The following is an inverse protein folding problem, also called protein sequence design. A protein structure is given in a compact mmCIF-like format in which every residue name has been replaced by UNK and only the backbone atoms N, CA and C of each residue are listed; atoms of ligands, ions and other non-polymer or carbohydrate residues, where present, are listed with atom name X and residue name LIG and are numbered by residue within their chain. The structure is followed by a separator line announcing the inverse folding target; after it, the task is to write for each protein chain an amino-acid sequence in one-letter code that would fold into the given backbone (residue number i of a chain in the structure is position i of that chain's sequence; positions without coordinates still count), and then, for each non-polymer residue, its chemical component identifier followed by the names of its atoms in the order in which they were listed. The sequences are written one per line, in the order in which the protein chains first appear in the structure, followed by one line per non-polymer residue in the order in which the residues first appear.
data_IF_997541022547
#
_entry.id   IF_997541022547
#
_cell.length_a   1.000
_cell.length_b   1.000
_cell.length_c   1.000
_cell.angle_alpha   90.00
_cell.angle_beta   90.00
_cell.angle_gamma   90.00
#
_symmetry.space_group_name_H-M   'P 1'
#
loop_
_entity.id
_entity.type
_entity.pdbx_description
1 polymer ?
#
# COMPACT_ATOMS: atom_id res chain seq x y z
N UNK A 1 9.32 -18.54 -18.30
CA UNK A 1 8.52 -16.88 -18.21
C UNK A 1 9.19 -15.67 -18.55
N UNK A 2 8.16 -14.52 -19.16
CA UNK A 2 8.72 -13.06 -19.11
C UNK A 2 9.02 -12.42 -17.65
N UNK A 3 9.53 -11.89 -17.41
CA UNK A 3 10.04 -10.86 -16.18
C UNK A 3 10.47 -9.60 -16.61
N UNK A 4 10.22 -8.69 -16.35
CA UNK A 4 11.01 -7.65 -16.00
C UNK A 4 12.19 -7.48 -14.82
N UNK A 5 13.49 -7.37 -15.03
CA UNK A 5 14.41 -7.84 -14.50
C UNK A 5 15.39 -6.46 -13.89
N UNK A 6 15.93 -6.59 -12.97
CA UNK A 6 16.80 -5.67 -12.43
C UNK A 6 18.18 -6.24 -12.26
N UNK A 7 18.84 -5.70 -14.28
CA UNK A 7 20.27 -6.14 -13.86
C UNK A 7 21.43 -4.90 -13.07
N UNK A 8 21.15 -3.93 -12.37
CA UNK A 8 21.34 -3.00 -12.00
C UNK A 8 21.12 -2.02 -11.10
N UNK A 9 21.54 -1.10 -9.96
CA UNK A 9 20.86 -0.63 -9.63
C UNK A 9 20.85 0.74 -9.52
N UNK A 10 20.58 1.11 -11.33
CA UNK A 10 20.75 2.27 -11.79
C UNK A 10 19.18 3.11 -12.22
N UNK A 11 18.45 2.77 -11.70
CA UNK A 11 16.65 3.36 -11.64
C UNK A 11 16.09 2.06 -12.50
N UNK A 12 14.64 2.37 -12.37
CA UNK A 12 13.77 2.34 -13.23
C UNK A 12 13.90 1.85 -14.69
N UNK A 13 14.47 2.99 -15.30
CA UNK A 13 14.76 3.50 -17.11
C UNK A 13 15.67 1.98 -17.43
N UNK A 14 16.73 1.19 -16.66
CA UNK A 14 17.51 0.79 -17.08
C UNK A 14 16.85 -1.05 -16.38
N UNK A 15 15.38 -1.23 -16.59
CA UNK A 15 15.00 -2.19 -15.94
C UNK A 15 14.38 -3.03 -17.81
N UNK A 16 14.99 -4.46 -17.86
CA UNK A 16 14.83 -5.12 -19.22
C UNK A 16 13.57 -6.12 -18.75
N UNK A 17 12.93 -5.93 -19.72
CA UNK A 17 12.06 -7.10 -20.46
C UNK A 17 12.37 -8.33 -20.54
N UNK A 18 12.71 -9.43 -20.01
CA UNK A 18 13.41 -11.13 -20.74
C UNK A 18 12.79 -12.20 -19.85
N UNK A 19 13.31 -13.38 -20.63
CA UNK A 19 13.23 -14.58 -20.33
C UNK A 19 13.94 -15.39 -19.39
N UNK A 20 13.30 -15.85 -18.53
CA UNK A 20 13.35 -16.19 -16.96
C UNK A 20 13.40 -17.85 -17.03
N UNK A 21 13.51 -19.08 -16.49
CA UNK A 21 12.99 -20.35 -16.31
C UNK A 21 11.74 -20.46 -15.27
N UNK A 22 10.73 -20.51 -15.50
CA UNK A 22 9.67 -20.91 -14.47
C UNK A 22 10.53 -21.39 -13.04
N UNK A 23 10.15 -20.47 -11.94
CA UNK A 23 10.23 -20.92 -10.61
C UNK A 23 9.08 -21.82 -10.17
N UNK A 24 9.99 -22.89 -9.12
CA UNK A 24 9.11 -24.24 -8.76
C UNK A 24 9.04 -24.02 -7.31
N UNK A 25 7.59 -23.87 -6.83
CA UNK A 25 7.50 -23.86 -5.32
C UNK A 25 7.87 -25.35 -4.24
N UNK A 26 9.28 -24.56 -3.78
CA UNK A 26 9.25 -25.63 -2.26
C UNK A 26 7.75 -26.33 -1.53
N UNK A 27 8.21 -26.87 -0.34
CA UNK A 27 7.22 -27.70 0.25
C UNK A 27 5.61 -26.50 1.08
N UNK A 28 6.67 -25.26 1.47
CA UNK A 28 5.24 -24.44 2.27
C UNK A 28 5.33 -23.18 1.51
N UNK A 29 5.51 -23.28 0.05
CA UNK A 29 5.21 -22.15 -0.82
C UNK A 29 4.13 -22.87 -1.77
N UNK A 30 3.81 -21.56 -2.57
CA UNK A 30 2.73 -21.49 -3.55
C UNK A 30 3.32 -21.49 -5.33
N UNK A 31 3.17 -21.37 -6.42
CA UNK A 31 3.27 -20.56 -7.70
C UNK A 31 2.26 -20.23 -8.02
N UNK A 32 2.24 -18.51 -8.26
CA UNK A 32 1.09 -18.09 -8.66
C UNK A 32 1.33 -17.78 -10.13
N UNK A 33 0.28 -17.81 -10.91
CA UNK A 33 0.35 -17.29 -11.97
C UNK A 33 -0.05 -15.72 -12.04
N UNK A 34 0.64 -14.76 -11.82
CA UNK A 34 -0.10 -13.27 -11.80
C UNK A 34 -0.85 -12.74 -12.74
N UNK A 35 -1.73 -12.21 -12.56
CA UNK A 35 -3.08 -11.28 -13.19
C UNK A 35 -2.55 -10.20 -13.11
N UNK A 36 -2.43 -9.80 -12.44
CA UNK A 36 -1.98 -8.05 -11.83
C UNK A 36 -1.13 -8.06 -10.65
N UNK A 37 0.29 -7.20 -11.36
CA UNK A 37 0.48 -6.55 -10.37
C UNK A 37 0.65 -5.21 -9.94
N UNK A 38 0.83 -4.64 -9.23
CA UNK A 38 0.70 -3.47 -8.59
C UNK A 38 2.20 -2.69 -7.58
N UNK A 39 2.11 -1.13 -8.68
CA UNK A 39 3.51 -0.74 -8.11
C UNK A 39 3.46 0.05 -7.01
N UNK A 40 4.83 0.30 -6.37
CA UNK A 40 5.38 0.80 -5.15
C UNK A 40 6.10 1.96 -5.41
N UNK A 41 6.45 2.66 -4.48
CA UNK A 41 7.30 4.20 -4.58
C UNK A 41 8.64 3.02 -3.60
N UNK A 42 8.59 1.83 -3.14
CA UNK A 42 9.49 1.49 -2.91
C UNK A 42 10.11 0.50 -3.72
N UNK A 43 9.65 0.22 -4.86
CA UNK A 43 10.31 -0.51 -6.02
C UNK A 43 11.37 0.35 -6.97
N UNK A 44 10.67 1.26 -6.82
CA UNK A 44 11.35 2.48 -7.51
C UNK A 44 13.22 2.95 -6.48
N UNK A 45 12.69 3.15 -5.31
CA UNK A 45 13.90 3.24 -4.24
C UNK A 45 14.92 2.10 -4.83
N UNK A 46 14.11 0.72 -4.66
CA UNK A 46 14.82 -0.67 -4.69
C UNK A 46 15.90 -0.66 -5.63
N UNK A 47 15.04 -0.23 -7.37
CA UNK A 47 15.54 -0.52 -8.11
C UNK A 47 16.88 0.69 -8.12
N UNK A 48 16.98 1.91 -7.41
CA UNK A 48 17.89 3.30 -7.33
C UNK A 48 19.01 2.81 -6.57
N UNK A 49 18.82 1.72 -5.82
CA UNK A 49 19.92 1.33 -4.94
C UNK A 49 19.25 2.03 -3.89
N UNK A 50 18.29 2.56 -3.37
CA UNK A 50 18.15 3.88 -2.29
C UNK A 50 17.30 2.93 -1.17
N UNK A 51 17.13 1.39 -1.19
CA UNK A 51 16.50 0.52 -0.11
C UNK A 51 17.47 0.15 0.27
N UNK A 52 17.18 -0.02 1.61
CA UNK A 52 18.39 -0.94 2.60
C UNK A 52 18.38 -2.66 1.68
N UNK A 53 17.42 -2.92 1.82
CA UNK A 53 17.84 -4.33 0.92
C UNK A 53 18.65 -3.98 -0.50
N UNK A 54 19.52 -5.69 -0.66
CA UNK A 54 20.72 -5.10 -1.59
C UNK A 54 20.08 -7.12 -2.15
N UNK A 55 19.02 -7.28 -3.20
CA UNK A 55 18.75 -8.51 -3.51
C UNK A 55 19.95 -8.77 -4.12
N UNK A 56 20.07 -10.21 -4.53
CA UNK A 56 20.91 -10.64 -5.40
C UNK A 56 20.39 -9.88 -7.30
N UNK A 57 21.37 -9.53 -8.03
CA UNK A 57 21.33 -9.16 -9.71
C UNK A 57 21.14 -10.71 -10.43
N UNK A 58 20.73 -10.58 -11.46
CA UNK A 58 19.36 -9.76 -11.90
C UNK A 58 18.20 -9.93 -10.79
N UNK A 59 17.33 -9.18 -10.54
CA UNK A 59 16.35 -9.45 -9.56
C UNK A 59 14.89 -9.20 -10.24
N UNK A 60 14.08 -9.52 -9.41
CA UNK A 60 12.19 -9.38 -10.23
C UNK A 60 11.64 -8.09 -9.05
N UNK A 61 11.31 -7.26 -9.33
CA UNK A 61 11.08 -5.96 -8.33
C UNK A 61 9.32 -6.72 -8.46
N UNK A 62 8.41 -6.12 -7.20
CA UNK A 62 6.98 -5.84 -7.43
C UNK A 62 6.81 -6.88 -6.60
N UNK A 63 5.94 -6.04 -5.20
CA UNK A 63 5.85 -6.90 -3.81
C UNK A 63 4.09 -6.87 -3.62
N UNK A 64 3.33 -6.29 -4.18
CA UNK A 64 2.06 -6.74 -4.29
C UNK A 64 1.76 -7.29 -5.58
N UNK A 65 0.58 -7.88 -5.46
CA UNK A 65 -0.49 -8.85 -6.66
C UNK A 65 -0.95 -9.63 -6.67
N UNK A 66 -1.99 -10.30 -7.24
CA UNK A 66 -3.48 -10.97 -7.22
C UNK A 66 -3.04 -11.99 -8.38
N UNK A 67 -3.41 -13.63 -8.43
CA UNK A 67 -3.13 -13.86 -9.48
C UNK A 67 -4.21 -15.97 -9.33
N UNK A 68 -3.74 -16.76 -10.03
CA UNK A 68 -4.27 -17.93 -9.81
C UNK A 68 -3.67 -19.26 -9.60
N UNK A 69 -3.57 -19.55 -8.60
CA UNK A 69 -2.77 -20.52 -7.92
C UNK A 69 -2.43 -21.70 -9.18
N UNK A 70 -0.97 -22.08 -9.67
CA UNK A 70 -0.28 -22.83 -10.38
C UNK A 70 -0.27 -24.05 -10.07
N UNK A 71 0.53 -24.27 -9.28
CA UNK A 71 0.94 -25.09 -8.50
C UNK A 71 0.94 -24.84 -6.51
N UNK A 72 0.54 -25.88 -5.89
CA UNK A 72 1.09 -25.81 -4.50
C UNK A 72 1.74 -27.06 -3.82
N UNK A 73 2.84 -26.24 -3.08
CA UNK A 73 3.51 -27.64 -2.17
C UNK A 73 3.21 -28.39 -1.07
N UNK A 74 3.99 -29.20 -0.78
CA UNK A 74 3.28 -30.68 0.13
C UNK A 74 3.11 -29.97 1.40
N UNK A 75 3.12 -28.90 1.56
CA UNK A 75 2.36 -28.16 2.76
C UNK A 75 1.92 -27.03 2.94
N UNK A 76 1.37 -27.02 1.77
CA UNK A 76 0.51 -25.53 0.82
C UNK A 76 -0.70 -25.10 1.77
N UNK A 77 -1.29 -26.02 3.03
CA UNK A 77 -2.42 -25.71 3.95
C UNK A 77 -3.32 -25.48 2.98
N UNK A 78 -3.99 -24.70 3.39
CA UNK A 78 -5.71 -24.44 2.56
C UNK A 78 -5.74 -24.23 1.29
N UNK A 79 -4.54 -23.75 0.79
CA UNK A 79 -4.39 -23.38 -0.59
C UNK A 79 -4.83 -24.51 -1.76
N UNK A 80 -5.38 -24.10 -2.96
CA UNK A 80 -5.61 -25.31 -3.69
C UNK A 80 -5.63 -24.67 -5.08
N UNK A 81 -4.66 -25.57 -5.66
CA UNK A 81 -4.96 -24.94 -7.75
C UNK A 81 -6.21 -24.70 -8.24
N UNK A 82 -6.15 -24.03 -8.80
CA UNK A 82 -7.08 -22.74 -9.51
C UNK A 82 -7.64 -21.49 -8.61
N UNK A 83 -7.09 -21.93 -7.18
CA UNK A 83 -8.08 -20.32 -6.30
C UNK A 83 -7.03 -19.29 -6.84
N UNK A 84 -7.85 -18.18 -6.50
CA UNK A 84 -7.58 -16.82 -6.75
C UNK A 84 -6.97 -15.97 -5.43
N UNK A 85 -5.68 -15.69 -5.32
CA UNK A 85 -5.51 -15.38 -3.81
C UNK A 85 -4.66 -13.43 -4.20
N UNK A 86 -4.55 -13.22 -3.33
CA UNK A 86 -3.68 -11.80 -3.23
C UNK A 86 -2.71 -11.95 -2.11
N UNK A 87 -1.44 -11.48 -2.43
CA UNK A 87 -0.11 -11.60 -1.72
C UNK A 87 -0.36 -10.77 -0.66
N UNK A 88 -0.43 -11.11 1.06
CA UNK A 88 -0.34 -10.28 1.65
C UNK A 88 0.90 -9.43 2.15
N UNK A 89 1.51 -10.77 3.10
CA UNK A 89 2.74 -9.78 3.33
C UNK A 89 4.50 -10.99 2.78
N UNK A 90 5.25 -10.90 2.05
CA UNK A 90 6.42 -11.69 2.11
C UNK A 90 7.41 -10.45 1.67
N UNK A 91 8.77 -11.57 1.66
CA UNK A 91 9.74 -10.65 1.25
C UNK A 91 9.85 -10.50 -0.35
N UNK A 92 8.82 -10.96 -1.27
CA UNK A 92 9.09 -11.06 -2.57
C UNK A 92 9.12 -9.49 -3.16
N UNK A 93 9.69 -9.14 -4.29
CA UNK A 93 9.77 -8.26 -4.74
C UNK A 93 10.82 -7.25 -4.33
N UNK A 94 11.83 -7.62 -3.04
CA UNK A 94 12.61 -7.33 -1.98
C UNK A 94 13.69 -8.16 -1.91
N UNK A 95 13.39 -9.00 -1.50
CA UNK A 95 14.94 -10.12 -1.27
C UNK A 95 14.29 -11.13 -2.25
N UNK A 96 13.35 -11.90 -2.48
CA UNK A 96 13.11 -12.95 -3.45
C UNK A 96 12.29 -12.14 -4.71
N UNK A 97 12.56 -12.71 -5.95
CA UNK A 97 11.89 -13.03 -7.03
C UNK A 97 10.06 -12.11 -6.63
N UNK A 98 9.81 -10.85 -7.41
CA UNK A 98 8.14 -10.38 -6.93
C UNK A 98 7.50 -10.67 -8.28
N UNK A 99 6.35 -9.82 -8.19
CA UNK A 99 5.41 -9.81 -9.08
C UNK A 99 5.68 -9.11 -10.21
N UNK A 100 6.89 -8.00 -11.04
CA UNK A 100 6.74 -7.84 -12.12
C UNK A 100 6.88 -9.37 -13.16
N UNK A 101 6.72 -10.21 -13.02
CA UNK A 101 7.15 -11.58 -13.57
C UNK A 101 5.37 -12.33 -14.05
N UNK A 102 5.18 -13.38 -15.01
CA UNK A 102 4.03 -13.90 -15.63
C UNK A 102 3.74 -14.78 -14.11
N UNK A 103 4.78 -15.22 -13.14
CA UNK A 103 4.72 -16.29 -12.29
C UNK A 103 5.55 -15.78 -10.95
N UNK A 104 5.36 -16.28 -10.14
CA UNK A 104 5.90 -16.06 -8.77
C UNK A 104 5.45 -17.39 -7.96
N UNK A 105 6.50 -17.10 -6.98
CA UNK A 105 6.85 -18.47 -5.67
C UNK A 105 6.64 -17.86 -4.34
N UNK A 106 5.71 -17.38 -4.01
CA UNK A 106 4.98 -16.97 -2.48
C UNK A 106 4.63 -18.04 -1.78
N UNK A 107 5.31 -17.96 -0.39
CA UNK A 107 5.07 -18.58 0.86
C UNK A 107 3.21 -18.64 1.12
N UNK A 108 3.10 -20.47 1.53
CA UNK A 108 1.31 -20.67 1.42
C UNK A 108 0.61 -19.37 2.05
N UNK A 109 1.39 -19.14 3.73
CA UNK A 109 0.93 -18.51 4.55
C UNK A 109 1.25 -16.81 4.40
N UNK A 110 1.22 -16.43 3.48
CA UNK A 110 1.27 -15.02 3.09
C UNK A 110 0.01 -14.84 2.20
N UNK A 111 -0.33 -15.55 1.49
CA UNK A 111 -1.43 -15.55 0.21
C UNK A 111 -2.96 -15.44 1.23
N UNK A 112 -3.84 -14.77 0.83
CA UNK A 112 -5.25 -14.59 1.06
C UNK A 112 -6.26 -14.54 -0.15
N UNK A 113 -7.53 -15.63 0.22
CA UNK A 113 -8.47 -15.17 -0.81
C UNK A 113 -8.73 -13.83 -0.66
N UNK A 114 -9.38 -13.26 -2.06
CA UNK A 114 -10.36 -11.90 -1.96
C UNK A 114 -11.70 -11.87 -1.71
N UNK A 115 -11.11 -11.13 -0.90
CA UNK A 115 -12.66 -10.56 0.04
C UNK A 115 -13.84 -10.37 -1.09
N UNK A 116 -14.95 -10.83 -0.49
CA UNK A 116 -16.15 -11.01 -1.46
C UNK A 116 -16.60 -9.43 -2.12
N UNK A 117 -17.26 -10.00 -3.07
CA UNK A 117 -17.42 -8.44 -3.77
C UNK A 117 -15.93 -7.37 -4.01
N UNK A 118 -15.35 -7.59 -4.20
CA UNK A 118 -14.06 -7.52 -4.80
C UNK A 118 -13.55 -7.69 -5.60
N UNK A 119 -12.56 -6.49 -6.81
CA UNK A 119 -12.36 -7.40 -8.10
C UNK A 119 -10.66 -7.70 -7.64
N UNK A 120 -10.59 -8.48 -9.11
CA UNK A 120 -8.68 -8.82 -8.93
C UNK A 120 -7.99 -7.30 -8.87
N UNK A 121 -8.37 -6.06 -9.42
CA UNK A 121 -7.87 -5.08 -9.58
C UNK A 121 -8.09 -4.41 -8.26
N UNK A 122 -8.85 -4.36 -7.84
CA UNK A 122 -9.15 -4.13 -5.92
C UNK A 122 -7.50 -4.55 -4.79
N UNK A 123 -7.88 -5.94 -5.31
CA UNK A 123 -7.03 -6.68 -4.22
C UNK A 123 -5.77 -6.70 -4.50
N UNK A 124 -5.12 -6.25 -5.85
CA UNK A 124 -3.65 -6.31 -6.57
C UNK A 124 -3.03 -5.31 -5.95
N UNK A 125 -4.04 -4.23 -5.49
CA UNK A 125 -3.28 -3.06 -4.78
C UNK A 125 -3.46 -2.65 -3.63
N UNK A 126 -4.43 -3.40 -2.78
CA UNK A 126 -4.89 -3.30 -1.75
C UNK A 126 -3.49 -3.62 -0.30
N UNK A 127 -3.05 -4.75 -0.16
CA UNK A 127 -2.46 -5.32 1.00
C UNK A 127 -1.60 -4.80 1.61
N UNK A 128 -0.75 -4.18 0.48
CA UNK A 128 0.73 -3.50 1.41
C UNK A 128 0.42 -2.10 1.86
N UNK A 129 -0.15 -1.45 0.90
CA UNK A 129 -0.92 0.26 1.75
C UNK A 129 -1.73 0.25 2.69
N UNK A 130 -2.75 -1.14 2.52
CA UNK A 130 -3.43 -0.90 3.73
C UNK A 130 -3.14 -1.53 5.22
N UNK A 131 -1.60 -2.87 5.14
CA UNK A 131 -1.28 -2.90 6.08
C UNK A 131 -0.55 -1.87 6.65
N UNK A 132 0.22 -1.01 5.70
CA UNK A 132 1.26 0.01 5.79
C UNK A 132 0.41 0.81 6.31
N UNK A 133 -1.16 1.45 6.30
CA UNK A 133 -1.91 2.11 7.02
C UNK A 133 -2.47 1.80 7.59
N UNK A 134 -2.95 0.56 8.55
CA UNK A 134 -3.59 -0.19 9.44
C UNK A 134 -2.60 0.09 10.68
N UNK A 135 -0.51 -0.09 10.38
CA UNK A 135 -0.05 0.10 11.24
C UNK A 135 0.73 1.07 11.81
N UNK A 136 0.47 2.25 10.66
CA UNK A 136 0.37 3.93 11.04
C UNK A 136 -0.55 4.36 12.26
N UNK A 137 -1.79 3.84 11.85
CA UNK A 137 -2.87 4.05 12.61
C UNK A 137 -2.77 3.56 14.08
N UNK A 138 -1.85 1.90 13.93
CA UNK A 138 -2.59 1.57 15.15
C UNK A 138 -1.43 0.99 16.12
N UNK A 139 0.04 1.59 15.80
CA UNK A 139 1.12 1.22 16.34
C UNK A 139 1.12 1.69 17.76
N UNK A 140 0.86 3.11 18.05
CA UNK A 140 1.21 4.00 19.48
C UNK A 140 0.12 3.66 20.79
N UNK A 141 -0.46 2.39 21.06
CA UNK A 141 -0.63 1.46 21.96
C UNK A 141 -0.70 0.58 21.94
N UNK A 142 0.17 -0.21 23.30
CA UNK A 142 0.82 -1.51 23.73
C UNK A 142 -0.78 -2.46 24.52
N UNK A 143 -1.50 -3.34 23.60
CA UNK A 143 -1.05 -3.81 22.47
C UNK A 143 -1.47 -3.36 21.21
N UNK A 144 -0.89 -2.56 20.40
CA UNK A 144 -1.25 -2.26 19.16
C UNK A 144 -3.29 -2.14 18.61
N UNK A 145 -3.42 -0.78 18.49
CA UNK A 145 -5.10 -1.02 18.43
C UNK A 145 -5.61 0.45 17.70
N UNK A 146 -6.54 0.83 17.44
CA UNK A 146 -6.97 1.98 16.76
C UNK A 146 -6.98 3.26 17.75
N UNK A 147 -6.76 4.41 17.11
CA UNK A 147 -6.94 5.88 17.78
C UNK A 147 -8.56 5.62 18.56
N UNK A 148 -8.62 6.67 19.98
CA UNK A 148 -10.03 7.35 20.36
C UNK A 148 -10.45 7.64 18.99
N UNK A 149 -11.79 7.18 19.28
CA UNK A 149 -13.09 8.02 18.01
C UNK A 149 -12.97 9.54 18.44
N UNK A 150 -13.00 10.24 17.48
CA UNK A 150 -13.32 11.62 17.53
C UNK A 150 -11.56 12.17 17.68
N UNK A 151 -10.59 11.31 17.37
CA UNK A 151 -9.35 11.71 17.69
C UNK A 151 -8.89 12.64 15.92
N UNK A 152 -8.79 13.58 16.02
CA UNK A 152 -8.60 14.55 14.40
C UNK A 152 -7.03 13.77 13.70
N UNK A 153 -7.26 13.40 12.82
CA UNK A 153 -6.14 12.15 11.73
C UNK A 153 -5.66 13.18 10.57
N UNK A 154 -4.67 13.67 10.58
CA UNK A 154 -3.83 14.37 9.98
C UNK A 154 -2.97 13.81 8.67
N UNK A 155 -3.55 13.59 7.59
CA UNK A 155 -2.96 12.57 6.22
C UNK A 155 -2.09 13.28 5.19
N UNK A 156 -0.68 13.23 4.69
CA UNK A 156 0.02 13.62 4.02
C UNK A 156 -0.09 12.99 2.97
N UNK A 157 -0.20 13.29 1.56
CA UNK A 157 0.10 13.13 0.51
C UNK A 157 -1.49 11.69 0.22
N UNK A 158 -2.67 12.26 0.90
CA UNK A 158 -3.76 11.78 0.82
C UNK A 158 -4.33 10.89 -0.50
N UNK A 159 -3.79 11.43 -1.10
CA UNK A 159 -3.96 11.15 -2.80
C UNK A 159 -3.20 9.29 -3.18
N UNK A 160 -2.34 9.43 -2.34
CA UNK A 160 -1.35 8.06 -3.26
C UNK A 160 -1.66 6.95 -2.31
N UNK A 161 -1.15 5.67 -2.59
CA UNK A 161 -1.78 4.70 -2.22
C UNK A 161 -1.69 4.19 -0.47
N UNK A 162 -1.02 5.09 0.42
CA UNK A 162 -1.01 4.35 1.28
C UNK A 162 -1.99 5.95 2.16
N UNK A 163 -1.75 6.95 1.54
CA UNK A 163 -2.44 8.36 1.77
C UNK A 163 -4.01 7.62 1.94
N UNK A 164 -4.23 7.56 0.86
CA UNK A 164 -6.00 6.99 0.89
C UNK A 164 -6.38 5.85 1.64
N UNK A 165 -5.52 4.73 1.48
CA UNK A 165 -6.11 3.39 2.89
C UNK A 165 -5.93 4.25 4.04
N UNK A 166 -5.07 4.95 4.42
CA UNK A 166 -5.42 5.94 6.31
C UNK A 166 -6.53 6.74 5.87
N UNK A 167 -6.90 7.50 5.08
CA UNK A 167 -7.78 8.34 4.58
C UNK A 167 -9.65 7.43 5.77
N UNK A 168 -9.39 6.08 4.29
CA UNK A 168 -10.33 5.57 3.94
C UNK A 168 -10.79 4.54 5.70
N UNK A 169 -9.31 4.24 6.28
CA UNK A 169 -9.47 3.58 7.47
C UNK A 169 -9.82 4.89 8.76
N UNK A 170 -9.33 6.08 8.68
CA UNK A 170 -9.52 6.85 9.37
C UNK A 170 -11.08 7.26 9.71
N UNK A 171 -11.67 7.41 8.68
CA UNK A 171 -13.27 7.34 8.57
C UNK A 171 -13.94 5.80 9.34
N UNK A 172 -13.21 4.66 8.71
CA UNK A 172 -13.70 2.77 9.15
C UNK A 172 -13.48 3.39 10.48
N UNK A 173 -12.67 4.12 11.76
CA UNK A 173 -12.25 3.97 12.99
C UNK A 173 -13.04 5.52 13.54
N UNK A 174 -13.89 6.16 13.23
CA UNK A 174 -14.46 7.67 13.50
C UNK A 174 -13.53 8.53 14.21
N UNK A 175 -12.87 8.70 12.99
CA UNK A 175 -11.79 9.60 12.98
C UNK A 175 -12.15 11.46 12.34
N UNK A 176 -11.78 12.52 13.01
CA UNK A 176 -12.11 13.46 12.16
C UNK A 176 -10.64 13.24 10.98
N UNK A 177 -10.82 13.25 9.32
CA UNK A 177 -9.92 12.87 8.76
C UNK A 177 -9.27 14.63 8.29
N UNK A 178 -8.05 14.90 8.35
CA UNK A 178 -8.05 16.43 7.67
C UNK A 178 -7.04 15.61 6.48
N UNK A 179 -7.24 15.50 5.20
CA UNK A 179 -6.19 15.00 4.21
C UNK A 179 -5.12 16.58 3.31
N UNK A 180 -4.54 16.46 3.07
CA UNK A 180 -3.92 17.35 2.22
C UNK A 180 -3.20 16.23 0.58
N UNK A 181 -4.16 17.34 -0.23
CA UNK A 181 -3.51 17.53 -1.30
C UNK A 181 -3.53 19.18 -2.01
N UNK A 182 -2.75 18.75 -3.27
CA UNK A 182 -2.42 20.05 -4.15
C UNK A 182 -3.83 20.13 -5.47
N UNK A 183 -4.20 18.89 -5.72
CA UNK A 183 -5.16 18.87 -6.78
C UNK A 183 -6.36 18.75 -6.42
N UNK A 184 -7.04 19.89 -6.84
CA UNK A 184 -8.58 20.30 -6.79
C UNK A 184 -9.41 19.13 -7.22
N UNK A 185 -8.94 18.57 -8.00
CA UNK A 185 -10.40 17.33 -8.68
C UNK A 185 -9.86 16.27 -7.77
N UNK A 186 -8.93 16.11 -7.27
CA UNK A 186 -8.30 14.90 -6.11
C UNK A 186 -9.25 15.23 -4.37
N UNK A 187 -9.18 16.22 -4.33
CA UNK A 187 -9.72 17.26 -2.93
C UNK A 187 -11.24 16.33 -2.90
N UNK A 188 -12.07 16.96 -4.40
CA UNK A 188 -13.25 16.63 -4.11
C UNK A 188 -13.57 15.36 -3.83
N UNK A 189 -12.53 14.61 -4.57
CA UNK A 189 -12.91 12.63 -4.26
C UNK A 189 -12.52 12.31 -3.14
N UNK A 190 -11.46 13.04 -2.23
CA UNK A 190 -10.58 12.63 -0.93
C UNK A 190 -11.87 12.86 -0.03
N UNK A 191 -12.89 13.97 -0.17
CA UNK A 191 -14.21 14.27 0.82
C UNK A 191 -15.16 13.37 0.16
N UNK A 192 -15.49 12.89 -0.54
CA UNK A 192 -16.17 11.94 -0.96
C UNK A 192 -15.84 10.70 -0.38
N UNK A 193 -14.75 10.36 -0.29
CA UNK A 193 -13.78 9.15 0.22
C UNK A 193 -13.69 9.07 1.71
N UNK A 194 -14.33 9.83 1.86
CA UNK A 194 -14.29 10.30 3.57
C UNK A 194 -12.90 11.31 4.68
N UNK A 195 -12.58 11.77 3.72
CA UNK A 195 -12.05 13.09 4.60
C UNK A 195 -13.30 14.27 5.10
N UNK A 196 -12.85 14.71 6.31
CA UNK A 196 -13.87 15.66 6.79
C UNK A 196 -13.52 17.08 6.27
N UNK A 197 -12.31 17.40 5.65
CA UNK A 197 -11.46 18.48 5.47
C UNK A 197 -10.26 18.07 4.61
N UNK A 198 -10.14 19.17 3.18
CA UNK A 198 -9.37 18.54 2.77
C UNK A 198 -8.32 20.29 2.46
N UNK A 199 -6.89 20.33 2.51
CA UNK A 199 -6.26 21.66 2.14
C UNK A 199 -5.55 21.31 1.31
N UNK A 200 -4.66 22.26 0.94
CA UNK A 200 -3.41 22.43 0.17
C UNK A 200 -1.83 22.70 1.18
N UNK A 201 -1.32 21.42 0.69
CA UNK A 201 -0.17 21.48 1.41
C UNK A 201 0.78 22.96 1.42
N UNK A 202 0.78 23.59 0.22
CA UNK A 202 1.50 24.98 0.11
C UNK A 202 0.61 25.50 0.14
N UNK A 203 -0.24 25.91 0.89
CA UNK A 203 -0.93 27.23 2.07
C UNK A 203 -0.05 27.71 2.68
N UNK A 204 0.47 28.95 2.58
CA UNK A 204 1.48 29.71 3.40
C UNK A 204 0.76 29.72 5.12
N UNK A 205 -0.41 29.92 5.18
CA UNK A 205 -0.85 29.35 6.53
C UNK A 205 -1.79 28.21 6.64
N UNK A 206 -1.26 27.01 6.12
CA UNK A 206 -1.56 25.40 6.48
C UNK A 206 -1.88 25.54 7.69
N UNK A 207 -0.84 25.49 8.99
CA UNK A 207 -1.25 25.01 10.38
C UNK A 207 -2.39 25.79 11.13
N UNK A 208 -2.45 26.97 10.26
CA UNK A 208 -3.89 28.28 10.84
C UNK A 208 -5.21 28.01 10.15
N UNK A 209 -4.88 27.58 8.98
CA UNK A 209 -6.31 26.88 8.42
C UNK A 209 -6.91 25.57 8.65
N UNK A 210 -5.86 24.66 9.01
CA UNK A 210 -5.76 23.31 9.76
C UNK A 210 -6.42 23.51 11.12
N UNK A 211 -5.49 24.24 12.07
CA UNK A 211 -6.40 24.60 13.71
C UNK A 211 -7.63 25.18 13.66
N UNK A 212 -7.49 26.21 12.58
CA UNK A 212 -9.28 26.92 12.75
C UNK A 212 -10.14 26.12 12.50
N UNK A 213 -10.32 24.99 11.03
CA UNK A 213 -11.11 23.61 10.82
C UNK A 213 -11.65 22.98 11.74
N UNK A 214 -10.57 23.03 12.55
CA UNK A 214 -10.76 21.81 13.79
C UNK A 214 -10.94 22.12 15.28
N UNK A 215 -10.85 23.49 15.41
CA UNK A 215 -11.14 24.08 16.54
C UNK A 215 -12.64 23.61 17.16
N UNK A 216 -12.35 23.12 18.80
CA UNK A 216 -11.60 23.54 19.60
C UNK A 216 -10.37 22.25 19.19
N UNK A 217 -10.55 21.41 18.56
CA UNK A 217 -9.67 20.43 18.58
C UNK A 217 -8.32 20.46 17.93
N UNK A 218 -7.50 19.50 18.31
CA UNK A 218 -6.07 19.45 17.75
C UNK A 218 -5.66 18.07 17.14
N UNK A 219 -4.75 18.20 15.98
CA UNK A 219 -4.23 16.94 15.69
C UNK A 219 -3.85 15.80 16.47
N UNK A 220 -4.43 14.78 16.64
CA UNK A 220 -3.55 13.96 17.76
C UNK A 220 -2.69 12.82 16.97
N UNK A 221 -3.21 12.52 15.59
CA UNK A 221 -2.37 11.73 14.92
C UNK A 221 -2.00 12.00 14.01
N UNK A 222 -0.68 12.30 13.27
CA UNK A 222 -0.44 12.33 11.57
C UNK A 222 0.58 11.05 11.26
N UNK A 223 -0.37 11.04 9.46
CA UNK A 223 0.54 9.62 8.68
C UNK A 223 0.70 10.81 7.57
N UNK A 224 2.32 10.52 7.85
CA UNK A 224 3.54 11.31 7.13
C UNK A 224 3.85 10.52 5.51
N UNK A 225 3.26 10.40 4.64
CA UNK A 225 3.19 10.12 3.30
C UNK A 225 4.22 10.87 2.62
N UNK A 226 5.18 12.07 2.91
CA UNK A 226 5.64 13.10 1.76
C UNK A 226 7.15 13.30 2.80
N UNK A 227 7.17 13.78 3.91
CA UNK A 227 8.46 14.17 4.44
C UNK A 227 8.90 15.30 3.97
N UNK A 228 9.88 15.54 3.80
CA UNK A 228 10.91 16.72 3.42
C UNK A 228 10.05 17.68 4.35
N UNK A 229 9.98 19.01 3.44
CA UNK A 229 10.07 20.43 4.01
C UNK A 229 8.65 20.51 4.06
N UNK A 230 7.72 19.92 4.33
CA UNK A 230 6.03 19.47 4.89
C UNK A 230 6.30 19.38 6.47
N UNK A 231 6.99 18.08 6.57
CA UNK A 231 7.30 17.70 7.76
C UNK A 231 7.18 18.74 9.60
N UNK A 232 7.93 19.89 9.14
CA UNK A 232 8.07 20.80 10.05
C UNK A 232 6.08 21.34 10.57
N UNK A 233 6.04 21.65 9.30
CA UNK A 233 4.23 22.12 9.42
C UNK A 233 3.47 20.93 9.72
N UNK A 234 3.34 19.95 9.36
CA UNK A 234 2.85 18.71 10.64
C UNK A 234 2.96 18.63 11.94
N UNK A 235 4.36 18.96 12.08
CA UNK A 235 5.16 18.47 13.43
C UNK A 235 4.45 20.43 14.38
N UNK A 236 4.41 21.27 13.92
CA UNK A 236 3.78 22.07 14.53
C UNK A 236 2.08 22.63 14.70
N UNK A 237 1.66 21.46 13.38
CA UNK A 237 -0.04 21.29 13.74
C UNK A 237 -0.35 20.61 14.52
N UNK A 238 0.47 19.44 15.29
CA UNK A 238 0.28 18.63 16.02
C UNK A 238 -0.01 19.06 17.67
N UNK A 239 -1.07 18.44 18.28
CA UNK A 239 -1.37 19.15 19.73
C UNK A 239 -0.46 18.34 20.82
N UNK A 240 -0.58 18.67 21.88
CA UNK A 240 -0.07 17.77 23.18
C UNK A 240 -0.10 16.13 23.52
N UNK A 241 0.97 15.65 23.36
CA UNK A 241 1.30 14.76 22.74
C UNK A 241 0.89 13.70 22.10
N UNK A 242 0.40 14.51 20.77
CA UNK A 242 0.71 14.29 19.31
C UNK A 242 1.48 13.36 18.76
N UNK A 243 1.04 12.83 18.05
CA UNK A 243 1.59 11.21 17.54
C UNK A 243 1.90 11.92 15.54
N UNK A 244 3.49 11.19 15.37
CA UNK A 244 3.32 11.01 13.70
C UNK A 244 3.86 10.15 13.43
N UNK A 245 3.46 9.19 12.11
CA UNK A 245 4.01 8.00 11.83
C UNK A 245 4.58 8.32 10.40
N UNK A 246 5.78 8.13 10.60
CA UNK A 246 6.62 8.33 8.87
C UNK A 246 6.56 6.86 8.14
N UNK A 247 5.62 7.32 6.96
CA UNK A 247 5.53 6.05 6.02
C UNK A 247 6.52 6.46 4.56
N UNK A 248 6.44 7.35 4.47
CA UNK A 248 7.16 8.10 3.02
C UNK A 248 8.37 9.60 2.80
N UNK A 249 8.86 9.26 1.94
CA UNK A 249 9.56 10.28 1.85
C UNK A 249 10.25 10.83 0.48
N UNK A 250 8.42 11.08 -0.16
CA UNK A 250 8.80 11.44 -1.84
C UNK A 250 8.85 13.23 -1.72
N UNK A 251 9.16 13.62 -0.50
CA UNK A 251 8.98 15.15 -0.47
C UNK A 251 11.14 15.44 -0.36
N UNK A 252 11.40 14.67 0.12
CA UNK A 252 12.95 14.20 0.50
C UNK A 252 12.73 13.77 2.13
N UNK A 253 14.53 13.08 2.36
CA UNK A 253 14.66 12.60 3.21
C UNK A 253 14.90 13.38 4.71
N UNK A 254 15.33 15.06 4.38
CA UNK A 254 16.36 15.54 5.26
C UNK A 254 14.88 16.83 5.75
N UNK A 255 14.95 16.88 6.84
CA UNK A 255 14.37 17.81 7.29
C UNK A 255 14.54 18.73 8.45
N UNK A 256 14.31 20.46 8.69
CA UNK A 256 14.75 20.86 9.98
C UNK A 256 13.56 21.00 10.32
N UNK A 257 13.87 20.89 12.18
CA UNK A 257 12.95 21.26 12.76
C UNK A 257 12.59 21.70 14.39
N UNK A 258 12.12 22.72 14.91
CA UNK A 258 12.70 23.13 15.97
C UNK A 258 12.19 21.80 17.17
N UNK A 259 13.37 20.99 17.65
CA UNK A 259 13.16 20.48 19.20
C UNK A 259 12.14 20.45 20.00
N UNK A 260 12.25 21.91 20.52
CA UNK A 260 11.15 22.63 21.83
C UNK A 260 10.03 22.12 21.02
N UNK A 261 9.61 21.86 20.11
CA UNK A 261 8.35 21.41 19.91
C UNK A 261 7.75 20.41 20.22
N UNK A 262 8.89 19.25 20.17
CA UNK A 262 8.55 17.96 20.67
C UNK A 262 8.68 18.01 22.11
N UNK A 263 9.62 18.53 22.69
CA UNK A 263 9.55 18.63 23.92
C UNK A 263 8.71 19.30 24.55
N UNK A 264 8.61 20.30 24.84
CA UNK A 264 6.91 20.95 25.30
C UNK A 264 5.80 20.57 24.91
N UNK A 265 5.43 20.13 23.84
CA UNK A 265 4.33 19.52 23.43
C UNK A 265 4.43 17.64 23.57
N UNK A 266 5.68 17.43 23.91
CA UNK A 266 5.49 15.60 24.34
C UNK A 266 5.02 15.41 23.01
N UNK A 267 6.03 15.76 21.55
CA UNK A 267 5.38 14.89 20.84
C UNK A 267 6.13 13.40 20.56
N UNK A 268 5.30 12.57 19.99
CA UNK A 268 6.00 11.40 19.69
C UNK A 268 5.82 10.48 17.88
N UNK A 269 7.43 10.63 17.66
CA UNK A 269 7.89 10.06 16.26
C UNK A 269 8.09 8.40 15.78
N UNK A 270 7.59 8.02 15.08
CA UNK A 270 8.03 6.67 14.96
C UNK A 270 7.50 5.93 13.37
N UNK A 271 8.71 5.62 12.92
CA UNK A 271 8.74 4.88 11.63
C UNK A 271 7.54 3.69 11.27
N UNK A 272 7.26 3.40 10.34
CA UNK A 272 6.36 2.65 9.57
C UNK A 272 6.83 1.50 9.03
N UNK A 273 7.36 0.57 9.25
CA UNK A 273 7.38 -0.97 8.44
C UNK A 273 6.66 -1.81 8.53
N UNK A 274 6.14 -2.67 7.17
CA UNK A 274 5.46 -3.14 6.97
C UNK A 274 6.15 -4.94 7.24
N UNK A 275 7.07 -4.62 6.94
CA UNK A 275 8.23 -5.71 7.67
C UNK A 275 8.34 -6.34 8.95
N UNK A 276 7.77 -5.39 9.10
CA UNK A 276 7.59 -5.89 11.33
C UNK A 276 6.82 -6.83 11.40
N UNK A 277 5.58 -7.10 10.33
CA UNK A 277 4.51 -8.26 10.56
C UNK A 277 5.50 -8.98 10.40
N UNK A 278 4.54 -10.38 11.64
CA UNK A 278 4.65 -11.51 10.97
C UNK A 278 3.55 -12.23 10.29
N UNK A 279 3.33 -12.87 9.87
CA UNK A 279 2.46 -13.59 8.76
C UNK A 279 1.56 -13.72 9.93
N UNK A 280 1.21 -14.16 10.77
CA UNK A 280 -0.26 -14.13 11.65
C UNK A 280 -0.87 -13.17 12.26
N UNK A 281 0.13 -11.73 12.07
CA UNK A 281 -0.14 -10.84 12.49
C UNK A 281 -0.84 -9.57 11.41
N UNK A 282 -0.43 -10.12 10.42
CA UNK A 282 -0.42 -9.79 9.01
C UNK A 282 -2.11 -10.29 8.47
N UNK A 283 -1.81 -10.91 8.75
CA UNK A 283 -3.63 -12.16 8.21
C UNK A 283 -4.77 -11.40 9.16
N UNK A 284 -4.06 -11.06 10.91
CA UNK A 284 -5.22 -10.62 11.85
C UNK A 284 -5.93 -9.19 11.07
N UNK A 285 -4.71 -8.36 10.96
CA UNK A 285 -5.00 -6.78 10.62
C UNK A 285 -5.05 -7.22 9.45
N UNK A 286 -5.04 -7.82 8.62
CA UNK A 286 -5.99 -7.76 7.19
C UNK A 286 -7.48 -8.05 7.48
N UNK A 287 -7.76 -9.06 8.09
CA UNK A 287 -9.44 -9.44 8.55
C UNK A 287 -9.84 -7.96 9.04
N UNK A 288 -9.79 -7.21 10.17
CA UNK A 288 -9.74 -6.21 10.99
C UNK A 288 -9.99 -4.86 9.35
N UNK A 289 -9.22 -4.99 8.57
CA UNK A 289 -8.89 -3.78 7.44
C UNK A 289 -10.01 -4.27 6.52
N UNK A 290 -10.46 -5.69 6.39
CA UNK A 290 -11.39 -5.77 4.90
C UNK A 290 -12.68 -5.35 5.96
N UNK A 291 -13.04 -5.54 7.10
CA UNK A 291 -14.34 -4.86 8.05
C UNK A 291 -14.43 -4.04 7.88
N UNK A 292 -13.15 -3.17 8.46
CA UNK A 292 -13.51 -2.08 8.40
C UNK A 292 -13.63 -1.34 7.13
N UNK A 293 -13.38 -1.65 5.99
CA UNK A 293 -14.14 -1.06 4.35
C UNK A 293 -15.42 -1.45 3.98
N UNK A 294 -15.94 -3.07 4.25
CA UNK A 294 -17.48 -3.25 4.18
C UNK A 294 -17.83 -2.70 5.03
N UNK A 295 -17.68 -2.45 6.39
CA UNK A 295 -18.34 -1.32 7.06
C UNK A 295 -18.88 0.10 6.83
N UNK A 296 -17.88 0.57 5.66
CA UNK A 296 -18.17 1.88 5.13
C UNK A 296 -18.69 2.08 4.11
N UNK A 297 -18.37 0.55 3.28
CA UNK A 297 -19.60 0.34 2.00
C UNK A 297 -18.35 1.18 0.55
N UNK A 298 -17.25 1.32 0.85
CA UNK A 298 -15.76 1.42 0.22
C UNK A 298 -14.48 0.20 0.04
N UNK A 299 -14.28 0.45 -1.28
CA UNK A 299 -13.41 -0.23 -1.82
C UNK A 299 -11.48 0.30 -2.35
N UNK A 300 -10.88 -0.27 -1.86
CA UNK A 300 -9.37 -0.10 -2.81
C UNK A 300 -9.74 0.63 -3.68
N UNK A 301 -8.84 2.20 -4.38
CA UNK A 301 -8.93 2.65 -5.48
C UNK A 301 -7.76 2.36 -6.22
N UNK A 302 -8.02 1.94 -7.49
CA UNK A 302 -7.02 2.23 -8.76
C UNK A 302 -7.28 3.64 -9.62
N UNK A 303 -5.89 3.91 -9.79
CA UNK A 303 -5.92 4.62 -10.53
C UNK A 303 -5.98 4.48 -12.02
N UNK A 304 -4.82 3.83 -12.39
CA UNK A 304 -4.72 3.25 -13.90
C UNK A 304 -3.84 1.89 -13.40
N UNK A 305 -4.20 1.17 -14.62
CA UNK A 305 -3.93 -0.05 -15.38
C UNK A 305 -2.80 0.01 -16.68
N UNK A 306 -1.64 -0.23 -16.66
CA UNK A 306 -0.72 -0.33 -17.96
C UNK A 306 -0.29 -1.63 -18.10
N UNK A 307 -0.09 -2.18 -19.58
CA UNK A 307 -0.17 -3.50 -20.11
C UNK A 307 0.83 -4.10 -19.60
N UNK A 308 1.71 -5.78 -19.29
CA UNK A 308 3.04 -6.16 -19.06
C UNK A 308 4.37 -5.53 -19.31
N UNK A 309 3.93 -4.74 -20.81
CA UNK A 309 5.13 -4.22 -21.89
C UNK A 309 5.58 -2.84 -21.20
N UNK A 310 4.88 -2.28 -20.95
CA UNK A 310 4.31 -0.97 -20.09
C UNK A 310 5.01 -0.56 -18.61
N UNK A 311 5.82 -1.43 -18.03
CA UNK A 311 5.80 -1.25 -16.83
C UNK A 311 6.70 0.11 -16.59
N UNK A 312 7.70 0.48 -17.62
CA UNK A 312 8.24 1.73 -17.21
C UNK A 312 7.20 3.20 -16.91
N UNK A 313 6.51 2.97 -18.02
CA UNK A 313 5.51 3.86 -17.94
C UNK A 313 4.23 4.10 -16.86
N UNK A 314 4.01 3.38 -16.32
CA UNK A 314 3.71 2.41 -14.71
C UNK A 314 3.99 3.31 -13.47
N UNK A 315 5.60 3.19 -14.19
CA UNK A 315 6.11 4.12 -13.07
C UNK A 315 6.15 5.61 -13.01
N UNK A 316 6.35 5.80 -14.38
CA UNK A 316 6.02 7.62 -14.92
C UNK A 316 4.79 8.04 -14.29
N UNK A 317 3.61 7.05 -14.62
CA UNK A 317 2.76 7.45 -13.96
C UNK A 317 2.17 7.81 -12.31
N UNK A 318 3.09 6.48 -11.95
CA UNK A 318 3.56 6.52 -10.29
C UNK A 318 4.42 7.81 -9.88
N UNK A 319 5.14 8.21 -10.52
CA UNK A 319 5.59 9.44 -9.71
C UNK A 319 4.90 10.91 -10.22
N UNK A 320 3.81 10.92 -11.35
CA UNK A 320 3.06 11.78 -10.80
C UNK A 320 2.00 12.34 -10.38
N UNK A 321 2.07 11.34 -8.93
CA UNK A 321 1.37 11.31 -8.05
C UNK A 321 -0.07 10.93 -8.40
N UNK A 322 -0.68 9.75 -8.41
CA UNK A 322 -1.61 9.27 -8.99
C UNK A 322 -2.80 8.95 -7.84
N UNK A 323 -4.25 8.84 -8.00
CA UNK A 323 -5.24 8.71 -6.97
C UNK A 323 -5.49 7.14 -6.42
N UNK A 324 -4.61 7.03 -5.87
CA UNK A 324 -4.92 5.21 -5.50
C UNK A 324 -3.32 4.73 -6.30
N UNK A 325 -4.08 3.14 -6.60
CA UNK A 325 -2.92 2.22 -7.00
C UNK A 325 -2.74 2.12 -8.66
N UNK A 326 -1.52 2.34 -9.02
CA UNK A 326 -0.65 2.29 -10.88
C UNK A 326 -1.19 0.57 -10.62
N UNK A 327 -1.35 -0.36 -11.24
CA UNK A 327 -1.49 -1.58 -11.82
C UNK A 327 -0.75 -1.93 -13.00
N UNK A 328 -0.24 -2.98 -13.06
CA UNK A 328 0.26 -3.56 -14.45
C UNK A 328 -0.50 -5.02 -14.75
N UNK A 329 -0.91 -4.96 -15.81
CA UNK A 329 -1.73 -6.52 -16.25
C UNK A 329 -0.95 -7.52 -16.75
N UNK A 330 -0.64 -8.81 -15.70
CA UNK A 330 0.19 -9.47 -16.73
C UNK A 330 -0.37 -10.17 -17.06
N UNK A 331 -1.26 -10.92 -17.08
CA UNK A 331 -1.82 -12.02 -18.18
C UNK A 331 -3.04 -11.17 -18.45
N UNK A 332 -4.07 -11.87 -19.20
CA UNK A 332 -5.32 -11.35 -20.11
C UNK A 332 -6.09 -12.12 -19.31
N UNK A 333 -7.23 -11.72 -18.64
CA UNK A 333 -8.53 -12.29 -18.22
C UNK A 333 -9.06 -13.38 -18.81
N UNK A 334 -8.60 -14.80 -19.47
CA UNK A 334 -9.12 -15.45 -19.87
C UNK A 334 -10.59 -15.93 -18.80
N UNK A 335 -11.49 -14.98 -19.14
CA UNK A 335 -13.26 -15.28 -18.41
C UNK A 335 -12.84 -17.15 -18.92
N UNK A 336 -13.20 -17.81 -17.65
CA UNK A 336 -13.41 -19.27 -18.08
C UNK A 336 -14.84 -19.00 -17.84
N UNK A 337 -15.36 -19.16 -18.96
CA UNK A 337 -16.75 -19.98 -19.72
C UNK A 337 -17.22 -20.42 -18.13
N UNK A 338 -18.33 -20.60 -17.32
CA UNK A 338 -18.85 -20.93 -16.17
C UNK A 338 -19.33 -22.55 -16.94
N UNK A 339 -18.82 -23.39 -16.22
CA UNK A 339 -18.81 -24.90 -16.27
C UNK A 339 -20.53 -24.80 -16.30
N UNK A 340 -20.89 -24.92 -17.54
CA UNK A 340 -22.70 -25.02 -18.35
C UNK A 340 -22.56 -26.58 -17.85
N UNK A 341 -23.73 -26.75 -16.59
CA UNK A 341 -23.85 -27.84 -15.92
C UNK A 341 -24.27 -29.09 -16.95
N UNK A 342 -23.39 -29.93 -17.10
CA UNK A 342 -23.84 -31.19 -17.76
C UNK A 342 -24.54 -32.04 -16.61
N UNK A 343 -25.95 -31.72 -16.78
CA UNK A 343 -27.11 -32.78 -15.93
C UNK A 343 -27.90 -32.78 -16.94
N UNK A 344 -27.74 -33.20 -18.27
CA UNK A 344 -29.35 -34.09 -19.36
C UNK A 344 -28.78 -35.20 -19.38
N UNK A 345 -28.83 -36.81 -18.98
CA UNK A 345 -29.21 -37.81 -19.60
C UNK A 345 -29.74 -38.70 -18.52
N UNK A 346 -30.64 -38.77 -18.70
CA UNK A 346 -30.95 -40.74 -18.08
C UNK A 346 -31.79 -40.28 -16.64
#
# INVERSE_FOLDING_TARGET
MRAWLMDSYQGIEKLRLGEVPDPHPGPASVLVKVRYAALNPADAFLAQGLYPAKPTLPHILGRDGVGEVELVGSRGGNIRVGDTVGILRCEIGVEMPGTLAEKVVVPAESLVHIPTGWSLEEMAGAPLVFLTAWQALTQWSDPPGPPAKQSVLLVTGASGGVGLASVLLGKAMDLIVVALSRDEAKKTKLIALGADVVFDPEDRNLVNSISAAISPRKVDLAVDCVGGNLLPDIIAGLGHAGRISIVGRSGGTVSEFNTATLLFRRIRMGGVSVGDYTTQSAQVAWKRIVSCLERIGHRPQVDSIVPFEEVKKGFARLAQGPMGKVLVRVAATQLSAPALARNLAC
#
